data_IF_007895236673
#
_entry.id   IF_007895236673
#
_cell.length_a   1.000
_cell.length_b   1.000
_cell.length_c   1.000
_cell.angle_alpha   90.00
_cell.angle_beta   90.00
_cell.angle_gamma   90.00
#
_symmetry.space_group_name_H-M   'P 1'
#
loop_
_entity.id
_entity.type
_entity.pdbx_description
1 polymer ?
#
# COMPACT_ATOMS: atom_id res chain seq x y z
N UNK A 1 16.26 -0.14 42.85
CA UNK A 1 15.55 0.70 41.98
C UNK A 1 14.75 -0.14 41.60
N UNK A 2 13.27 0.26 41.23
CA UNK A 2 12.44 -0.67 41.09
C UNK A 2 12.82 -0.52 39.13
N UNK A 3 12.90 -1.19 38.64
CA UNK A 3 13.18 -1.97 37.58
C UNK A 3 11.67 -1.67 36.25
N UNK A 4 11.89 -0.11 36.16
CA UNK A 4 10.68 0.51 35.43
C UNK A 4 11.17 0.22 33.67
N UNK A 5 10.20 -0.23 33.57
CA UNK A 5 9.80 -0.91 31.93
C UNK A 5 9.50 0.48 31.40
N UNK A 6 9.90 0.03 29.85
CA UNK A 6 10.14 1.80 29.38
C UNK A 6 8.58 1.61 28.43
N UNK A 7 8.20 2.38 27.41
CA UNK A 7 7.18 2.57 26.39
C UNK A 7 8.16 2.77 24.95
N UNK A 8 7.70 2.10 23.87
CA UNK A 8 8.44 2.82 23.06
C UNK A 8 6.99 3.32 22.20
N UNK A 9 6.63 4.32 21.82
CA UNK A 9 6.02 4.82 21.13
C UNK A 9 6.44 5.31 19.81
N UNK A 10 5.70 4.95 18.77
CA UNK A 10 5.49 5.47 17.85
C UNK A 10 5.21 6.89 16.79
N UNK A 11 6.16 7.30 16.89
CA UNK A 11 5.97 9.08 16.56
C UNK A 11 6.43 9.64 15.30
N UNK A 12 5.24 10.90 14.83
CA UNK A 12 4.95 11.19 14.18
C UNK A 12 5.63 12.27 13.88
N UNK A 13 5.92 13.24 14.73
CA UNK A 13 6.35 14.49 15.10
C UNK A 13 4.86 15.30 15.04
N UNK A 14 3.35 14.83 14.81
CA UNK A 14 2.26 15.47 15.16
C UNK A 14 1.92 16.03 16.08
N UNK A 15 0.61 16.72 16.62
CA UNK A 15 0.64 17.03 17.98
C UNK A 15 0.30 15.57 18.62
N UNK A 16 -0.60 14.81 18.22
CA UNK A 16 -1.52 13.85 18.86
C UNK A 16 -0.33 12.89 19.64
N UNK A 17 0.97 12.33 18.76
CA UNK A 17 2.19 11.47 19.47
C UNK A 17 3.26 12.81 19.75
N UNK A 18 2.66 14.25 19.72
CA UNK A 18 3.77 14.82 20.84
C UNK A 18 3.62 14.85 22.45
N UNK A 19 2.18 15.17 22.52
CA UNK A 19 1.42 15.24 23.85
C UNK A 19 1.57 13.58 24.34
N UNK A 20 1.30 12.57 23.45
CA UNK A 20 1.12 11.24 23.76
C UNK A 20 2.04 10.95 24.69
N UNK A 21 3.54 11.64 24.86
CA UNK A 21 4.73 11.46 25.42
C UNK A 21 4.38 11.73 26.82
N UNK A 22 4.76 13.24 27.29
CA UNK A 22 4.09 13.16 28.71
C UNK A 22 3.38 12.92 29.31
N UNK A 23 2.28 12.51 28.17
CA UNK A 23 0.90 12.04 28.63
C UNK A 23 1.01 10.68 29.13
N UNK A 24 1.57 9.69 28.40
CA UNK A 24 2.05 8.38 28.59
C UNK A 24 2.86 8.41 29.98
N UNK A 25 3.74 9.33 30.22
CA UNK A 25 4.84 9.34 31.42
C UNK A 25 3.75 9.31 32.64
N UNK A 26 2.86 9.99 32.70
CA UNK A 26 2.14 10.91 33.75
C UNK A 26 0.85 9.74 34.01
N UNK A 27 0.20 8.94 33.06
CA UNK A 27 -0.46 8.26 33.21
C UNK A 27 -0.04 7.15 33.63
N UNK A 28 0.94 6.03 32.70
CA UNK A 28 1.53 5.06 33.43
C UNK A 28 2.79 5.01 34.84
N UNK A 29 3.41 6.45 35.01
CA UNK A 29 4.87 6.56 35.48
C UNK A 29 6.05 5.74 34.80
N UNK A 30 6.05 5.51 33.27
CA UNK A 30 6.90 4.85 32.44
C UNK A 30 7.76 5.78 31.80
N UNK A 31 8.63 5.73 31.24
CA UNK A 31 9.43 6.64 30.36
C UNK A 31 9.34 6.11 29.09
N UNK A 32 9.24 7.17 28.15
CA UNK A 32 9.20 7.09 26.92
C UNK A 32 9.88 7.31 25.72
N UNK A 33 10.38 5.96 24.87
CA UNK A 33 11.22 6.44 23.80
C UNK A 33 10.58 6.69 22.78
N UNK A 34 10.55 7.87 21.81
CA UNK A 34 10.26 8.35 20.59
C UNK A 34 10.81 7.25 19.46
N UNK A 35 10.17 6.49 18.50
CA UNK A 35 10.57 5.85 17.33
C UNK A 35 9.79 6.82 16.18
N UNK A 36 11.00 7.28 15.12
CA UNK A 36 10.25 8.13 14.03
C UNK A 36 10.72 7.06 12.93
N UNK A 37 10.04 7.02 11.95
CA UNK A 37 10.52 6.24 10.61
C UNK A 37 10.10 7.19 9.25
N UNK A 38 11.41 7.29 8.31
CA UNK A 38 11.26 7.68 7.14
C UNK A 38 11.21 6.69 5.96
N UNK A 39 9.58 6.70 5.91
CA UNK A 39 9.40 5.94 4.55
C UNK A 39 9.01 7.01 3.75
N UNK A 40 9.57 8.31 3.35
CA UNK A 40 9.57 9.08 1.89
C UNK A 40 8.15 9.46 2.41
N UNK A 41 7.48 10.15 3.35
CA UNK A 41 6.53 11.36 3.96
C UNK A 41 6.80 12.54 3.38
N UNK A 42 8.32 12.91 3.73
CA UNK A 42 8.61 14.43 3.40
C UNK A 42 8.14 15.32 4.15
N UNK A 43 8.35 16.01 3.98
CA UNK A 43 7.88 17.33 5.60
C UNK A 43 8.73 17.84 5.97
N UNK A 44 8.77 17.81 7.47
CA UNK A 44 10.09 18.45 8.22
C UNK A 44 11.06 17.68 8.22
N UNK A 45 12.08 18.02 8.59
CA UNK A 45 13.51 17.33 8.63
C UNK A 45 13.30 16.43 9.73
N UNK A 46 13.39 15.08 9.67
CA UNK A 46 13.77 13.87 10.79
C UNK A 46 14.51 14.59 12.31
N UNK A 47 15.39 15.34 12.01
CA UNK A 47 16.10 15.59 13.00
C UNK A 47 15.40 16.82 13.96
N UNK A 48 14.68 16.96 13.39
CA UNK A 48 13.53 18.73 13.54
C UNK A 48 12.18 17.57 14.59
N UNK A 49 12.08 16.66 13.76
CA UNK A 49 10.78 15.35 14.63
C UNK A 49 11.73 14.98 15.61
N UNK A 50 12.80 14.46 15.91
CA UNK A 50 13.63 13.79 16.89
C UNK A 50 13.55 14.55 17.99
N UNK A 51 14.13 16.05 17.58
CA UNK A 51 14.58 17.64 18.98
C UNK A 51 12.98 17.50 19.66
N UNK A 52 11.99 17.15 18.67
CA UNK A 52 10.56 17.85 19.45
C UNK A 52 10.47 16.79 20.18
N UNK A 53 10.54 15.50 20.10
CA UNK A 53 10.12 14.30 20.94
C UNK A 53 10.91 14.28 22.17
N UNK A 54 11.40 14.92 21.94
CA UNK A 54 13.24 14.92 23.26
C UNK A 54 12.37 16.36 24.26
N UNK A 55 12.47 17.18 23.35
CA UNK A 55 11.92 18.59 24.10
C UNK A 55 10.27 18.43 24.91
N UNK A 56 9.51 17.32 24.44
CA UNK A 56 7.98 16.80 24.88
C UNK A 56 8.48 15.94 25.76
N UNK A 57 9.64 15.66 26.43
CA UNK A 57 10.14 14.67 27.54
C UNK A 57 10.18 13.25 26.97
N UNK A 58 10.59 13.02 26.09
CA UNK A 58 10.91 11.60 25.62
C UNK A 58 12.33 11.13 26.11
N UNK A 59 12.49 10.33 26.75
CA UNK A 59 13.93 9.85 27.61
C UNK A 59 14.79 9.52 26.37
N UNK A 60 14.47 9.32 24.96
CA UNK A 60 15.62 9.21 24.26
C UNK A 60 14.12 9.24 22.93
N UNK A 61 15.29 9.44 21.88
CA UNK A 61 14.47 9.50 20.09
C UNK A 61 14.86 9.20 19.24
N UNK A 62 14.77 8.07 18.64
CA UNK A 62 15.18 6.84 17.37
C UNK A 62 14.74 7.53 16.33
N UNK A 63 15.43 7.95 15.45
CA UNK A 63 14.93 7.45 13.93
C UNK A 63 15.62 6.53 13.22
N UNK A 64 14.89 6.52 12.16
CA UNK A 64 15.06 5.17 11.13
C UNK A 64 14.83 5.76 9.41
N UNK A 65 16.05 5.66 9.20
CA UNK A 65 15.85 6.30 7.51
C UNK A 65 15.46 4.44 6.88
N UNK A 66 14.03 4.31 6.63
CA UNK A 66 13.35 2.91 6.29
C UNK A 66 13.20 3.02 4.33
N UNK A 67 13.25 4.46 3.97
CA UNK A 67 12.94 4.65 2.49
C UNK A 67 13.06 3.63 1.72
N UNK A 68 14.36 2.81 1.57
CA UNK A 68 15.17 1.69 0.39
C UNK A 68 13.72 0.25 1.59
N UNK A 69 14.41 0.33 2.33
CA UNK A 69 13.44 -1.13 2.94
C UNK A 69 12.19 -0.89 2.78
N UNK A 70 11.50 0.07 2.49
CA UNK A 70 10.06 0.04 2.36
C UNK A 70 9.60 -0.56 0.79
N UNK A 71 10.57 0.51 -0.42
CA UNK A 71 10.33 0.20 -1.43
C UNK A 71 10.60 -1.50 -1.57
N UNK A 72 11.48 -1.93 -1.13
CA UNK A 72 12.36 -3.38 -1.39
C UNK A 72 11.52 -4.30 -0.80
N UNK A 73 11.12 -4.63 0.10
CA UNK A 73 10.47 -5.50 0.97
C UNK A 73 8.93 -5.69 1.16
N UNK A 74 8.54 -4.20 1.05
CA UNK A 74 6.74 -3.65 1.16
C UNK A 74 6.24 -3.89 -0.52
N UNK A 75 6.87 -2.60 -0.85
CA UNK A 75 6.22 -2.35 -1.81
C UNK A 75 6.40 -3.07 -3.34
N UNK A 76 7.60 -3.77 -3.50
CA UNK A 76 7.36 -4.60 -4.47
C UNK A 76 7.01 -6.24 -4.47
N UNK A 77 6.91 -6.00 -2.93
CA UNK A 77 5.78 -7.67 -2.39
C UNK A 77 4.57 -7.21 -2.87
N UNK A 78 3.99 -5.60 -2.90
CA UNK A 78 2.64 -4.83 -3.15
C UNK A 78 2.48 -5.29 -4.52
N UNK A 79 3.52 -4.59 -5.63
CA UNK A 79 3.19 -4.77 -6.84
C UNK A 79 3.48 -6.18 -7.77
N UNK A 80 4.49 -7.17 -7.07
CA UNK A 80 4.20 -8.01 -7.62
C UNK A 80 2.98 -8.94 -7.45
N UNK A 81 2.08 -9.28 -6.33
CA UNK A 81 0.62 -9.44 -6.20
C UNK A 81 0.04 -8.24 -6.82
N UNK A 82 0.06 -7.33 -7.90
CA UNK A 82 -1.17 -6.46 -7.97
C UNK A 82 -1.92 -5.99 -7.30
N UNK A 83 -1.21 -5.44 -6.22
CA UNK A 83 -2.20 -5.34 -4.83
C UNK A 83 -3.40 -4.28 -4.98
N UNK A 84 -4.54 -4.44 -5.00
CA UNK A 84 -5.31 -3.63 -5.29
C UNK A 84 -6.62 -3.70 -4.80
N UNK A 85 -6.77 -3.28 -3.23
CA UNK A 85 -8.15 -3.25 -2.09
C UNK A 85 -9.53 -3.04 -3.05
N UNK A 86 -10.30 -4.01 -2.78
CA UNK A 86 -11.92 -3.53 -3.60
C UNK A 86 -11.13 -3.20 -5.42
N UNK A 87 -9.95 -3.90 -5.89
CA UNK A 87 -9.71 -3.85 -6.96
C UNK A 87 -9.36 -2.42 -7.72
N UNK A 88 -9.64 -1.15 -6.79
CA UNK A 88 -9.01 0.05 -6.81
C UNK A 88 -7.89 0.57 -5.70
N UNK A 89 -8.08 0.10 -4.66
CA UNK A 89 -6.59 0.85 -3.42
C UNK A 89 -5.56 0.14 -3.27
N UNK A 90 -4.45 0.65 -3.93
CA UNK A 90 -3.00 -0.07 -3.76
C UNK A 90 -2.17 0.28 -2.06
N UNK A 91 -3.33 -0.13 -1.43
CA UNK A 91 -3.16 -0.06 0.44
C UNK A 91 -1.82 0.61 0.91
N UNK A 92 -1.96 2.07 0.18
CA UNK A 92 -0.71 3.17 0.74
C UNK A 92 -0.54 2.66 1.87
N UNK A 93 -1.56 3.39 2.66
CA UNK A 93 -1.39 3.27 4.41
C UNK A 93 -1.02 1.73 5.11
N UNK A 94 -1.51 0.77 4.32
CA UNK A 94 -1.82 -0.53 5.17
C UNK A 94 0.09 -1.11 4.86
N UNK A 95 0.76 -0.66 3.79
CA UNK A 95 2.11 -1.43 3.55
C UNK A 95 2.97 -0.72 4.52
N UNK A 96 2.55 0.21 5.00
CA UNK A 96 3.76 0.97 5.84
C UNK A 96 3.72 0.24 7.28
N UNK A 97 2.38 0.06 7.74
CA UNK A 97 2.32 -0.31 9.23
C UNK A 97 3.62 -1.63 9.86
N UNK A 98 2.97 -3.03 8.75
CA UNK A 98 3.99 -4.09 9.05
C UNK A 98 5.58 -3.22 9.19
N UNK A 99 6.11 -2.42 8.77
CA UNK A 99 7.48 -1.77 8.42
C UNK A 99 7.36 -0.82 10.10
N UNK A 100 6.80 -0.21 10.55
CA UNK A 100 6.94 0.39 11.25
C UNK A 100 6.75 -0.46 12.75
N UNK A 101 6.12 -1.53 12.76
CA UNK A 101 5.83 -2.02 13.87
C UNK A 101 7.02 -3.11 14.19
N UNK A 102 8.04 -3.66 12.99
CA UNK A 102 8.92 -4.30 12.87
C UNK A 102 10.10 -3.70 13.78
N UNK A 103 10.31 -2.29 13.68
CA UNK A 103 11.33 -1.63 14.16
C UNK A 103 11.27 -0.92 15.43
N UNK A 104 9.60 -0.81 15.75
CA UNK A 104 8.84 -0.54 17.09
C UNK A 104 9.44 -1.97 17.92
N UNK A 105 9.31 -3.18 17.42
CA UNK A 105 9.49 -4.21 18.34
C UNK A 105 11.19 -4.35 18.18
N UNK A 106 11.59 -4.05 17.49
CA UNK A 106 13.23 -3.87 17.25
C UNK A 106 14.05 -2.94 18.94
N UNK A 107 13.50 -1.90 18.97
CA UNK A 107 13.78 -0.92 19.53
C UNK A 107 12.71 -1.52 21.06
N UNK A 108 12.38 -1.71 21.15
CA UNK A 108 11.38 -2.30 22.68
C UNK A 108 12.39 -3.37 23.22
N UNK A 109 12.88 -4.88 22.51
CA UNK A 109 13.93 -5.17 23.01
C UNK A 109 15.61 -4.60 22.83
N UNK A 110 16.02 -3.43 22.48
CA UNK A 110 16.79 -2.53 22.66
C UNK A 110 16.73 -1.52 23.65
N UNK A 111 15.94 -1.20 24.10
CA UNK A 111 15.40 -0.25 25.40
C UNK A 111 14.76 -0.53 26.36
N UNK A 112 15.04 -1.82 26.55
CA UNK A 112 14.11 -2.88 27.75
C UNK A 112 12.48 -2.42 27.63
N UNK A 113 11.93 -2.38 26.95
CA UNK A 113 10.47 -1.81 26.71
C UNK A 113 9.64 -2.94 26.73
N UNK A 114 8.61 -3.39 27.94
CA UNK A 114 7.40 -4.26 27.84
C UNK A 114 6.04 -3.72 26.64
N UNK A 115 6.08 -2.70 26.79
CA UNK A 115 5.29 -1.98 25.83
C UNK A 115 4.93 -0.95 24.96
N UNK A 116 4.51 -1.28 23.71
CA UNK A 116 3.88 -0.32 22.63
C UNK A 116 3.16 0.71 22.13
N UNK A 117 3.39 1.77 22.08
CA UNK A 117 2.38 2.52 22.14
C UNK A 117 2.53 3.52 20.90
N UNK A 118 0.91 3.78 20.03
CA UNK A 118 0.76 4.26 18.76
C UNK A 118 -0.68 5.04 19.18
N UNK A 119 -0.22 6.25 18.16
CA UNK A 119 -1.61 7.20 17.77
C UNK A 119 -2.85 7.14 17.14
N UNK A 120 -3.12 5.75 17.44
CA UNK A 120 -4.05 5.03 16.15
C UNK A 120 -5.67 5.38 17.37
N UNK A 121 -6.41 5.58 16.20
CA UNK A 121 -7.98 6.01 16.66
C UNK A 121 -8.99 4.35 16.96
N UNK A 122 -9.99 4.21 17.90
CA UNK A 122 -10.86 3.41 18.10
C UNK A 122 -11.37 3.03 16.46
N UNK A 123 -11.89 3.83 15.70
CA UNK A 123 -12.68 3.56 14.05
C UNK A 123 -11.78 3.51 13.02
N UNK A 124 -10.38 3.31 13.03
CA UNK A 124 -9.20 2.79 12.10
C UNK A 124 -8.97 1.87 11.94
N UNK A 125 -8.81 1.06 10.88
CA UNK A 125 -7.72 -0.05 10.46
C UNK A 125 -6.43 -0.32 10.95
N UNK A 126 -5.86 1.15 10.91
CA UNK A 126 -4.44 1.46 11.53
C UNK A 126 -4.33 0.55 12.90
N UNK A 127 -5.10 0.48 13.57
CA UNK A 127 -5.02 -0.24 15.07
C UNK A 127 -5.14 -1.99 15.09
N UNK A 128 -5.68 -2.15 14.48
CA UNK A 128 -5.42 -3.61 14.00
C UNK A 128 -4.32 -3.70 13.04
N UNK A 129 -3.84 -2.96 12.10
CA UNK A 129 -2.23 -3.39 11.75
C UNK A 129 -1.36 -3.29 12.49
N UNK A 130 -1.37 -2.20 13.74
CA UNK A 130 -0.38 -1.77 14.63
C UNK A 130 -0.26 -3.19 15.58
N UNK A 131 -1.67 -3.50 16.11
CA UNK A 131 -1.47 -4.16 17.34
C UNK A 131 -1.42 -6.31 16.50
N UNK A 132 -1.88 -6.24 15.69
CA UNK A 132 -1.82 -7.91 15.12
C UNK A 132 -0.31 -7.83 15.08
N UNK A 133 0.23 -7.24 14.40
CA UNK A 133 1.80 -6.99 14.14
C UNK A 133 2.32 -7.02 14.98
N UNK A 134 2.69 -6.24 16.63
CA UNK A 134 3.30 -6.04 17.41
C UNK A 134 2.66 -7.57 18.41
N UNK A 135 1.75 -8.35 18.60
CA UNK A 135 1.63 -9.49 19.13
C UNK A 135 1.83 -10.37 17.99
N UNK A 136 1.84 -10.55 16.70
CA UNK A 136 2.67 -11.85 15.91
C UNK A 136 4.00 -11.59 16.13
N UNK A 137 5.00 -10.22 16.07
CA UNK A 137 6.34 -10.53 16.31
C UNK A 137 6.85 -10.71 17.71
N UNK A 138 6.54 -10.68 18.80
CA UNK A 138 6.30 -10.69 20.02
C UNK A 138 5.30 -10.85 20.79
N UNK A 139 4.56 -11.86 21.19
CA UNK A 139 3.27 -11.88 21.90
C UNK A 139 3.33 -11.40 23.58
N UNK A 140 4.68 -11.07 23.95
CA UNK A 140 5.02 -11.06 25.55
C UNK A 140 5.21 -9.21 25.25
N UNK A 141 4.82 -8.62 24.41
CA UNK A 141 5.06 -7.17 24.24
C UNK A 141 3.17 -6.78 24.51
N UNK A 142 3.31 -5.39 25.06
CA UNK A 142 1.86 -4.89 24.99
C UNK A 142 1.91 -3.94 23.95
N UNK A 143 0.47 -3.81 23.90
CA UNK A 143 0.16 -2.52 22.64
C UNK A 143 -0.64 -1.60 23.69
N UNK A 144 -0.84 -0.21 23.43
CA UNK A 144 -1.44 0.43 23.92
C UNK A 144 -1.89 2.06 23.23
N UNK A 145 -3.14 2.31 22.96
CA UNK A 145 -3.44 3.73 22.11
C UNK A 145 -3.53 4.33 23.20
N UNK A 146 -2.98 5.53 23.48
CA UNK A 146 -3.88 6.60 24.18
C UNK A 146 -5.02 7.50 23.94
N UNK A 147 -5.27 7.50 22.56
CA UNK A 147 -6.17 7.79 22.18
C UNK A 147 -7.50 7.02 22.60
N UNK A 148 -7.26 5.72 22.29
CA UNK A 148 -8.66 4.63 22.13
C UNK A 148 -8.46 4.66 23.92
N UNK A 149 -7.49 4.00 24.60
CA UNK A 149 -7.85 3.51 26.22
C UNK A 149 -7.24 4.43 26.97
N UNK A 150 -6.32 5.40 26.77
CA UNK A 150 -6.80 6.76 28.07
C UNK A 150 -7.52 7.82 27.76
N UNK A 151 -8.62 7.68 26.81
CA UNK A 151 -9.52 8.88 26.13
C UNK A 151 -8.41 10.21 25.75
N UNK A 152 -7.28 9.93 25.47
CA UNK A 152 -6.94 11.68 25.02
C UNK A 152 -7.38 11.80 23.70
N UNK A 153 -8.58 13.02 23.79
CA UNK A 153 -9.14 13.66 23.27
C UNK A 153 -8.70 14.83 22.48
N UNK A 154 -8.72 15.04 21.25
CA UNK A 154 -8.44 16.17 20.93
C UNK A 154 -8.36 17.64 21.79
N UNK A 155 -9.88 17.92 22.74
CA UNK A 155 -9.48 19.28 23.56
C UNK A 155 -8.42 18.76 24.40
N UNK A 156 -8.36 17.60 24.96
CA UNK A 156 -7.49 17.28 26.07
C UNK A 156 -5.99 17.34 25.42
N UNK A 157 -5.50 16.68 24.05
CA UNK A 157 -4.49 17.02 24.16
C UNK A 157 -4.05 18.69 23.63
N UNK A 158 -5.44 19.27 23.56
CA UNK A 158 -4.56 20.92 23.22
C UNK A 158 -4.90 21.32 24.59
N UNK A 159 -5.98 20.72 25.25
CA UNK A 159 -5.52 21.61 27.08
C UNK A 159 -3.96 21.26 27.54
N UNK A 160 -4.11 19.94 27.60
CA UNK A 160 -2.90 19.22 27.94
C UNK A 160 -1.63 19.96 27.27
N UNK A 161 -1.26 20.10 26.40
CA UNK A 161 -0.16 20.65 25.30
C UNK A 161 0.08 22.34 25.90
N UNK A 162 -0.97 23.06 26.29
CA UNK A 162 -1.14 24.10 27.12
C UNK A 162 -0.10 24.32 28.49
N UNK A 163 -1.57 23.59 29.15
CA UNK A 163 -0.95 22.85 30.50
C UNK A 163 0.54 22.79 30.89
N UNK A 164 0.97 21.61 29.96
CA UNK A 164 2.65 21.75 30.34
C UNK A 164 3.64 22.67 29.25
N UNK A 165 2.65 23.68 29.20
CA UNK A 165 3.90 24.50 27.79
C UNK A 165 5.00 24.21 26.21
N UNK A 166 3.78 22.55 25.79
CA UNK A 166 4.94 21.95 24.66
C UNK A 166 5.79 22.73 24.13
N UNK A 167 6.74 22.28 23.20
CA UNK A 167 7.10 23.15 22.03
C UNK A 167 6.66 22.81 20.97
N UNK A 168 5.54 22.56 20.67
CA UNK A 168 4.58 22.37 19.90
C UNK A 168 3.51 23.53 18.98
N UNK A 169 4.03 23.91 17.55
CA UNK A 169 3.38 24.71 16.84
C UNK A 169 1.90 24.43 16.45
N UNK A 170 1.04 25.08 17.25
CA UNK A 170 -0.30 24.98 16.71
C UNK A 170 -0.36 25.52 15.53
N UNK A 171 -0.09 24.80 14.38
CA UNK A 171 -0.48 25.22 12.96
C UNK A 171 -2.14 25.39 12.85
N UNK A 172 -2.33 26.52 12.21
CA UNK A 172 -3.43 26.43 11.81
C UNK A 172 -4.31 25.73 11.28
N UNK A 173 -5.42 24.80 12.03
CA UNK A 173 -6.13 24.14 11.08
C UNK A 173 -6.51 23.69 9.52
N UNK A 174 -5.33 22.92 9.64
CA UNK A 174 -5.68 22.40 8.36
C UNK A 174 -6.94 21.63 8.34
N UNK A 175 -8.05 21.15 7.60
CA UNK A 175 -9.01 20.93 7.28
C UNK A 175 -8.71 18.92 7.07
N UNK A 176 -7.65 19.24 6.54
CA UNK A 176 -7.52 17.32 5.70
C UNK A 176 -6.27 16.65 7.03
N UNK A 177 -7.03 15.53 7.36
CA UNK A 177 -6.08 14.26 8.20
C UNK A 177 -5.51 13.79 7.21
N UNK A 178 -4.08 13.89 6.71
CA UNK A 178 -3.07 13.05 5.76
C UNK A 178 -2.52 11.77 6.49
N UNK A 179 -2.06 10.98 5.55
CA UNK A 179 -1.26 9.88 6.12
C UNK A 179 -0.55 9.92 4.40
N UNK A 180 0.80 9.98 4.54
CA UNK A 180 1.45 9.75 2.99
C UNK A 180 3.11 9.33 3.09
N UNK A 181 3.23 8.26 2.39
CA UNK A 181 4.44 8.01 2.24
C UNK A 181 4.97 7.69 0.43
N UNK A 182 6.15 7.39 0.17
CA UNK A 182 6.17 7.17 -1.41
C UNK A 182 5.89 6.49 -1.82
N UNK A 183 5.01 5.22 -1.70
CA UNK A 183 4.54 4.23 -2.07
C UNK A 183 2.62 5.12 -2.71
N UNK A 184 2.37 6.51 -2.03
CA UNK A 184 1.45 7.33 -2.12
C UNK A 184 0.47 8.26 -0.88
N UNK A 185 0.04 8.66 -1.33
CA UNK A 185 -1.21 9.42 -0.22
C UNK A 185 -2.50 9.53 0.17
N UNK A 186 -3.12 9.07 1.12
CA UNK A 186 -4.37 8.79 1.92
C UNK A 186 -4.85 10.46 2.69
N UNK A 187 -5.81 10.72 2.18
CA UNK A 187 -6.37 11.86 2.66
C UNK A 187 -8.29 12.03 3.05
N UNK A 188 -8.04 12.41 4.73
CA UNK A 188 -9.49 12.78 4.85
C UNK A 188 -9.70 13.56 5.63
N UNK A 189 -11.21 14.41 4.88
CA UNK A 189 -11.45 15.97 5.51
C UNK A 189 -12.89 15.77 5.98
N UNK A 190 -13.64 16.04 6.88
CA UNK A 190 -14.74 15.90 7.43
C UNK A 190 -15.60 16.79 6.18
N UNK A 191 -15.30 17.52 5.24
CA UNK A 191 -16.16 17.90 3.64
C UNK A 191 -16.77 16.36 2.71
N UNK A 192 -15.80 15.92 2.68
CA UNK A 192 -15.97 14.66 2.15
C UNK A 192 -16.56 13.30 2.77
N UNK A 193 -17.03 13.33 4.31
CA UNK A 193 -17.42 12.24 4.80
C UNK A 193 -19.04 12.31 3.71
N UNK A 194 -19.29 13.50 3.71
CA UNK A 194 -20.64 13.31 2.60
C UNK A 194 -20.32 13.00 0.87
N UNK A 195 -21.05 11.79 0.82
CA UNK A 195 -20.09 11.52 -0.36
C UNK A 195 -20.61 12.08 -1.82
N UNK A 196 -21.87 13.11 -1.55
CA UNK A 196 -22.42 13.85 -2.40
C UNK A 196 -21.54 14.94 -2.84
N UNK A 197 -20.46 14.95 -1.74
CA UNK A 197 -19.28 16.50 -1.85
C UNK A 197 -18.18 15.95 -3.18
N UNK A 198 -17.80 16.58 -4.01
CA UNK A 198 -17.00 16.50 -4.64
C UNK A 198 -15.43 16.77 -4.15
N UNK A 199 -14.28 16.09 -4.14
CA UNK A 199 -12.85 16.54 -4.03
C UNK A 199 -12.58 17.68 -4.55
N UNK A 200 -11.92 18.87 -4.00
CA UNK A 200 -11.45 19.88 -4.51
C UNK A 200 -10.30 19.97 -4.84
N UNK A 201 -9.21 21.07 -5.37
CA UNK A 201 -8.45 20.46 -6.27
C UNK A 201 -7.14 20.76 -4.94
N UNK A 202 -7.65 21.74 -3.79
CA UNK A 202 -6.85 22.36 -3.28
C UNK A 202 -6.61 20.55 -2.26
N UNK A 203 -7.66 19.20 -2.13
CA UNK A 203 -7.22 18.01 -1.77
C UNK A 203 -5.66 17.37 -2.07
N UNK A 204 -5.47 17.78 -3.18
CA UNK A 204 -4.50 16.83 -4.59
C UNK A 204 -3.02 17.74 -3.91
N UNK A 205 -2.20 17.15 -4.00
CA UNK A 205 -0.62 17.45 -3.33
C UNK A 205 0.34 17.14 -4.50
N UNK A 206 0.49 15.50 -4.32
CA UNK A 206 1.48 14.22 -5.29
C UNK A 206 0.88 14.70 -6.67
N UNK A 207 -0.25 15.19 -7.29
CA UNK A 207 -0.76 14.78 -8.78
C UNK A 207 -1.38 16.27 -9.08
N UNK A 208 -0.90 16.64 -10.21
CA UNK A 208 -1.60 17.72 -11.07
C UNK A 208 -3.04 17.33 -11.08
N UNK A 209 -4.09 18.59 -11.31
CA UNK A 209 -4.88 18.05 -12.18
C UNK A 209 -5.12 17.39 -13.47
N UNK A 210 -5.85 16.58 -14.00
CA UNK A 210 -5.78 15.82 -15.41
C UNK A 210 -6.63 16.69 -16.45
N UNK A 211 -7.24 17.46 -15.90
CA UNK A 211 -8.21 18.72 -16.85
C UNK A 211 -7.06 19.50 -17.56
N UNK A 212 -5.98 19.85 -16.79
CA UNK A 212 -4.83 20.74 -17.42
C UNK A 212 -4.49 20.26 -18.62
N UNK A 213 -4.53 20.84 -19.92
CA UNK A 213 -3.57 20.59 -21.11
C UNK A 213 -2.21 20.29 -20.71
N UNK A 214 -1.92 19.46 -21.13
CA UNK A 214 -0.24 18.68 -21.53
C UNK A 214 -0.06 18.14 -22.41
N UNK A 215 1.20 17.61 -22.30
CA UNK A 215 1.89 16.83 -23.46
C UNK A 215 2.29 15.64 -23.08
N UNK A 216 1.87 14.99 -23.56
CA UNK A 216 1.78 13.02 -22.95
C UNK A 216 3.20 12.97 -22.72
N UNK A 217 3.70 12.42 -21.95
CA UNK A 217 4.71 11.66 -21.21
C UNK A 217 5.00 10.02 -21.86
N UNK A 218 6.00 9.92 -22.44
CA UNK A 218 5.84 8.47 -23.03
C UNK A 218 6.80 8.19 -22.01
N UNK A 219 6.51 6.62 -21.38
CA UNK A 219 7.65 5.98 -20.20
C UNK A 219 7.75 4.55 -21.39
N UNK A 220 8.94 4.06 -21.17
CA UNK A 220 9.37 2.43 -20.86
C UNK A 220 10.22 1.93 -19.46
N UNK A 221 9.24 0.99 -18.82
CA UNK A 221 9.63 0.23 -17.78
C UNK A 221 10.30 -0.91 -18.01
N UNK A 222 11.52 -1.29 -17.29
CA UNK A 222 12.03 -2.20 -17.49
C UNK A 222 12.28 -3.32 -16.13
N UNK A 223 11.27 -4.38 -16.11
CA UNK A 223 11.39 -5.25 -15.11
C UNK A 223 12.61 -6.60 -15.19
N UNK A 224 13.22 -6.98 -13.68
CA UNK A 224 13.23 -7.64 -13.82
C UNK A 224 13.14 -9.07 -12.95
N UNK A 225 12.65 -10.14 -12.78
CA UNK A 225 11.83 -10.80 -11.95
C UNK A 225 10.60 -10.27 -11.07
N UNK A 226 9.63 -9.67 -11.96
CA UNK A 226 8.82 -9.16 -11.34
C UNK A 226 9.12 -6.97 -10.82
N UNK A 227 9.98 -6.82 -10.73
CA UNK A 227 10.79 -5.85 -9.88
C UNK A 227 11.20 -4.94 -11.04
N UNK A 228 10.91 -3.91 -11.02
CA UNK A 228 11.41 -2.39 -12.25
C UNK A 228 12.22 -2.20 -11.91
N UNK A 229 13.57 -2.59 -12.39
CA UNK A 229 15.26 -2.40 -12.34
C UNK A 229 15.48 -0.99 -13.55
N UNK A 230 14.77 -1.18 -14.56
CA UNK A 230 15.20 0.73 -15.35
C UNK A 230 14.06 1.53 -15.84
N UNK A 231 14.40 2.94 -15.81
CA UNK A 231 12.73 3.76 -16.94
C UNK A 231 13.99 4.17 -18.11
N UNK A 232 13.71 4.43 -19.26
CA UNK A 232 14.03 4.57 -20.23
C UNK A 232 15.30 4.34 -20.32
N UNK A 233 15.48 3.18 -20.28
CA UNK A 233 16.99 2.72 -20.29
C UNK A 233 17.66 2.60 -19.09
N UNK A 234 17.47 3.56 -18.20
CA UNK A 234 18.22 3.79 -16.95
C UNK A 234 18.22 3.03 -16.02
N UNK A 235 19.30 2.17 -15.30
CA UNK A 235 18.93 1.74 -13.94
C UNK A 235 18.97 2.78 -13.03
N UNK A 236 17.47 1.85 -12.28
CA UNK A 236 16.85 2.39 -10.99
C UNK A 236 17.07 1.60 -9.72
N UNK A 237 17.00 1.51 -8.60
CA UNK A 237 16.42 1.10 -7.68
C UNK A 237 14.75 1.11 -7.70
N UNK A 238 14.40 -0.01 -6.82
CA UNK A 238 13.03 0.06 -6.53
C UNK A 238 12.88 1.48 -5.73
N UNK A 239 13.04 2.16 -4.83
CA UNK A 239 12.56 3.33 -4.45
C UNK A 239 12.42 4.65 -5.63
N UNK A 240 13.80 4.56 -6.54
CA UNK A 240 14.07 5.76 -7.61
C UNK A 240 12.94 5.15 -8.65
N UNK A 241 12.70 3.97 -8.96
CA UNK A 241 11.23 3.89 -9.63
C UNK A 241 10.14 4.31 -9.09
N UNK A 242 9.66 4.07 -7.81
CA UNK A 242 8.57 4.84 -7.32
C UNK A 242 8.85 5.94 -7.35
N UNK A 243 9.95 7.09 -6.49
CA UNK A 243 9.68 8.11 -6.96
C UNK A 243 9.73 9.13 -8.40
N UNK A 244 10.63 8.50 -9.09
CA UNK A 244 10.57 8.78 -10.83
C UNK A 244 9.31 8.79 -11.12
N UNK A 245 8.36 7.61 -11.22
CA UNK A 245 6.98 7.26 -11.57
C UNK A 245 5.61 8.29 -10.85
N UNK A 246 6.20 8.29 -9.83
CA UNK A 246 5.45 9.66 -9.03
C UNK A 246 5.18 10.80 -9.18
N UNK A 247 6.65 11.51 -9.66
CA UNK A 247 6.82 12.87 -10.37
C UNK A 247 5.95 12.81 -11.99
N UNK A 248 6.28 11.59 -12.89
CA UNK A 248 6.19 11.40 -14.28
C UNK A 248 4.51 11.29 -14.28
N UNK A 249 4.07 10.41 -13.50
CA UNK A 249 2.56 10.16 -13.76
C UNK A 249 1.63 10.88 -12.69
N UNK A 250 2.04 11.89 -11.61
CA UNK A 250 1.68 12.43 -11.12
C UNK A 250 1.68 13.75 -11.74
N UNK A 251 2.64 13.99 -12.42
CA UNK A 251 2.57 15.52 -13.48
C UNK A 251 0.77 15.55 -14.23
N UNK A 252 1.04 14.19 -14.84
CA UNK A 252 0.05 13.80 -15.57
C UNK A 252 -1.59 13.58 -15.25
N UNK A 253 -1.44 13.59 -13.61
CA UNK A 253 -2.72 13.42 -13.04
C UNK A 253 -3.15 11.95 -12.73
N UNK A 254 -2.52 10.90 -12.96
CA UNK A 254 -2.68 9.80 -12.86
C UNK A 254 -2.57 9.13 -11.48
N UNK A 255 -3.37 8.26 -11.10
CA UNK A 255 -3.72 8.10 -9.87
C UNK A 255 -4.33 8.67 -8.61
N UNK A 256 -5.24 9.39 -9.02
CA UNK A 256 -6.07 10.08 -8.44
C UNK A 256 -7.19 9.24 -7.86
N UNK A 257 -8.01 8.76 -6.63
CA UNK A 257 -8.63 7.84 -6.18
C UNK A 257 -9.79 8.09 -5.50
N UNK A 258 -11.02 8.36 -5.84
CA UNK A 258 -12.41 8.78 -4.40
C UNK A 258 -12.81 7.21 -4.39
N UNK A 259 -12.56 6.66 -3.62
CA UNK A 259 -13.35 5.34 -2.63
C UNK A 259 -14.28 5.23 -1.86
N UNK A 260 -15.17 4.60 -1.84
CA UNK A 260 -16.06 4.29 -0.71
C UNK A 260 -15.86 2.85 -0.51
N UNK A 261 -14.96 2.61 1.24
CA UNK A 261 -14.53 1.48 0.82
C UNK A 261 -15.07 0.49 2.91
N UNK A 262 -14.68 -1.02 2.11
CA UNK A 262 -14.91 -1.20 3.44
C UNK A 262 -14.36 -1.59 4.24
N UNK A 263 -13.98 -0.82 5.53
CA UNK A 263 -13.10 -1.21 6.80
C UNK A 263 -13.24 -2.74 7.57
N UNK A 264 -12.51 -3.10 8.18
CA UNK A 264 -12.28 -4.78 8.34
C UNK A 264 -13.25 -4.30 9.95
N UNK A 265 -13.16 -3.32 10.52
CA UNK A 265 -14.11 -2.63 10.81
C UNK A 265 -16.06 -2.85 11.51
N UNK A 266 -15.88 -3.07 10.33
CA UNK A 266 -17.63 -3.76 10.17
C UNK A 266 -18.30 -2.07 9.37
N UNK A 267 -17.58 -1.02 9.32
CA UNK A 267 -18.06 0.26 8.95
C UNK A 267 -17.60 0.80 6.96
N UNK A 268 -18.42 1.39 6.59
CA UNK A 268 -17.78 1.83 5.34
C UNK A 268 -17.59 3.19 5.84
N UNK A 269 -16.33 3.67 4.95
CA UNK A 269 -15.47 5.31 4.78
C UNK A 269 -14.94 5.94 3.54
N UNK A 270 -15.19 7.06 3.27
CA UNK A 270 -15.17 7.56 1.87
C UNK A 270 -13.71 7.53 2.19
N UNK A 271 -12.65 7.74 1.13
CA UNK A 271 -11.27 8.09 1.22
C UNK A 271 -10.96 8.38 0.23
N UNK A 272 -10.12 9.66 -0.20
CA UNK A 272 -9.24 10.14 -1.38
C UNK A 272 -7.71 9.65 -1.33
N UNK A 273 -7.33 9.10 -2.30
CA UNK A 273 -5.76 8.43 -2.39
C UNK A 273 -5.18 9.08 -3.38
N UNK A 274 -4.10 9.61 -3.48
CA UNK A 274 -2.91 9.97 -4.50
C UNK A 274 -1.84 8.65 -5.02
N UNK A 275 -1.93 7.60 -5.80
CA UNK A 275 -1.15 6.84 -5.81
C UNK A 275 -0.17 6.80 -7.12
N UNK A 276 0.36 7.70 -8.13
CA UNK A 276 0.50 8.12 -9.12
C UNK A 276 1.64 6.95 -9.68
N UNK A 277 2.55 6.76 -9.00
CA UNK A 277 3.81 5.55 -9.11
C UNK A 277 3.39 4.55 -8.93
N UNK A 278 2.64 4.28 -7.55
CA UNK A 278 1.67 3.09 -7.56
C UNK A 278 1.05 2.31 -8.64
N UNK A 279 0.01 3.17 -9.06
CA UNK A 279 -0.87 3.47 -9.84
C UNK A 279 -0.36 2.77 -11.64
N UNK A 280 0.90 3.40 -12.26
CA UNK A 280 1.28 3.05 -13.15
C UNK A 280 2.46 1.93 -13.26
N UNK A 281 3.13 1.71 -11.74
CA UNK A 281 3.97 0.16 -12.43
C UNK A 281 2.74 -0.83 -11.78
N UNK A 282 2.02 -1.28 -11.37
CA UNK A 282 0.86 -2.00 -11.30
C UNK A 282 0.58 -2.53 -12.44
N UNK A 283 0.07 -1.30 -13.34
CA UNK A 283 -0.43 -1.33 -14.38
C UNK A 283 0.24 -1.77 -15.51
N UNK A 284 1.72 -1.37 -15.66
CA UNK A 284 3.10 -1.65 -16.46
C UNK A 284 2.71 -3.26 -15.82
N UNK A 285 3.39 -3.49 -15.02
CA UNK A 285 3.43 -4.98 -14.18
C UNK A 285 2.42 -6.45 -14.50
N UNK A 286 0.74 -5.67 -14.32
CA UNK A 286 0.14 -6.41 -15.12
C UNK A 286 0.18 -6.94 -16.46
N UNK A 287 0.64 -6.09 -16.84
CA UNK A 287 0.98 -6.37 -18.60
C UNK A 287 2.09 -7.28 -18.93
N UNK A 288 2.87 -7.30 -18.31
CA UNK A 288 3.99 -7.77 -18.30
C UNK A 288 3.61 -9.48 -18.03
N UNK A 289 2.86 -9.83 -16.86
CA UNK A 289 2.37 -11.07 -16.38
C UNK A 289 1.30 -11.45 -17.30
N UNK A 290 0.78 -10.37 -18.32
CA UNK A 290 -0.03 -11.10 -19.02
C UNK A 290 0.98 -11.98 -20.63
N UNK A 291 2.06 -11.23 -21.09
CA UNK A 291 3.01 -11.36 -21.84
C UNK A 291 3.31 -12.99 -21.12
N UNK A 292 3.75 -12.92 -19.89
CA UNK A 292 4.98 -13.96 -19.35
C UNK A 292 4.15 -15.17 -18.74
N UNK A 293 3.40 -15.00 -18.33
CA UNK A 293 2.18 -16.33 -17.34
C UNK A 293 1.52 -17.22 -18.61
N UNK A 294 1.48 -18.38 -17.98
CA UNK A 294 0.73 -19.15 -18.53
C UNK A 294 -1.21 -18.86 -18.39
N UNK A 295 -1.99 -19.06 -18.77
CA UNK A 295 -3.10 -19.25 -19.03
C UNK A 295 -3.50 -18.84 -17.52
N UNK A 296 -3.50 -20.71 -16.97
CA UNK A 296 -4.38 -21.21 -15.69
C UNK A 296 -3.21 -20.52 -14.59
N UNK A 297 -1.74 -20.61 -14.73
CA UNK A 297 -1.26 -19.75 -13.57
C UNK A 297 -1.59 -18.51 -13.28
N UNK A 298 -1.96 -17.82 -14.50
CA UNK A 298 -2.29 -16.23 -14.65
C UNK A 298 -3.74 -16.21 -14.14
N UNK A 299 -4.34 -16.81 -14.22
CA UNK A 299 -6.11 -16.60 -14.08
C UNK A 299 -6.19 -17.18 -12.11
N UNK A 300 -5.70 -18.32 -11.99
CA UNK A 300 -5.05 -18.30 -10.49
C UNK A 300 -4.42 -17.30 -9.52
N UNK A 301 -3.33 -17.04 -9.97
CA UNK A 301 -2.75 -15.82 -9.52
C UNK A 301 -3.39 -14.60 -9.52
N UNK A 302 -4.86 -13.99 -10.69
CA UNK A 302 -5.45 -12.87 -10.10
C UNK A 302 -6.48 -12.91 -8.76
N UNK A 303 -6.52 -14.36 -8.73
CA UNK A 303 -7.58 -14.31 -7.81
C UNK A 303 -6.43 -14.35 -5.63
N UNK A 304 -5.43 -15.01 -6.12
CA UNK A 304 -4.31 -14.67 -5.17
C UNK A 304 -4.80 -13.42 -4.67
N UNK A 305 -3.90 -13.05 -5.93
CA UNK A 305 -3.70 -11.27 -6.07
C UNK A 305 -4.80 -10.53 -4.98
N UNK A 306 -6.19 -10.68 -5.22
CA UNK A 306 -6.71 -10.25 -4.54
C UNK A 306 -7.11 -10.38 -3.32
N UNK A 307 -7.15 -11.72 -3.04
CA UNK A 307 -6.69 -12.29 -1.42
C UNK A 307 -5.80 -11.83 -0.31
N UNK A 308 -4.15 -11.93 -1.61
CA UNK A 308 -3.13 -10.89 -0.72
C UNK A 308 -3.45 -9.71 -0.29
N UNK A 309 -4.39 -8.90 -1.28
CA UNK A 309 -4.33 -7.26 -0.51
C UNK A 309 -5.63 -7.35 0.63
N UNK A 310 -6.68 -8.36 0.26
CA UNK A 310 -7.32 -8.24 1.60
C UNK A 310 -6.64 -8.54 2.92
N UNK A 311 -5.59 -9.40 2.98
CA UNK A 311 -5.26 -9.78 3.99
C UNK A 311 -4.22 -8.64 4.15
N UNK A 312 -3.51 -8.50 3.54
CA UNK A 312 -2.74 -6.58 4.12
C UNK A 312 -3.44 -5.85 4.52
N UNK A 313 -4.21 -5.34 3.97
CA UNK A 313 -5.87 -4.66 4.29
C UNK A 313 -6.05 -4.86 5.76
N UNK A 314 -6.17 -5.82 6.23
CA UNK A 314 -6.78 -6.67 7.92
C UNK A 314 -5.95 -6.67 8.54
N UNK A 315 -4.30 -6.38 8.37
CA UNK A 315 -3.55 -6.44 9.24
C UNK A 315 -2.81 -7.62 9.23
N UNK A 316 -3.12 -8.69 8.42
CA UNK A 316 -2.45 -10.21 8.50
C UNK A 316 -0.79 -10.24 7.80
N UNK A 317 -0.33 -8.89 7.50
CA UNK A 317 0.67 -8.60 7.04
C UNK A 317 2.23 -9.90 7.82
N UNK A 318 2.10 -10.52 8.94
CA UNK A 318 3.03 -11.33 9.37
C UNK A 318 2.20 -12.75 9.57
N UNK A 319 0.97 -13.08 9.14
CA UNK A 319 0.38 -14.34 9.34
C UNK A 319 0.81 -15.47 8.28
N UNK A 320 0.84 -16.52 8.79
CA UNK A 320 0.79 -17.64 8.05
C UNK A 320 0.36 -17.80 6.54
N UNK A 321 -0.58 -16.81 5.96
CA UNK A 321 -1.40 -17.17 5.00
C UNK A 321 -0.53 -16.59 3.98
N UNK A 322 -0.45 -14.54 4.40
CA UNK A 322 0.16 -14.17 3.58
C UNK A 322 1.88 -14.74 3.05
N UNK A 323 2.31 -15.23 4.17
CA UNK A 323 3.79 -15.76 4.08
C UNK A 323 3.64 -16.82 2.76
N UNK A 324 2.70 -17.81 3.00
CA UNK A 324 2.52 -19.13 1.77
C UNK A 324 1.75 -17.96 0.38
N UNK A 325 0.68 -17.20 0.08
CA UNK A 325 0.96 -16.11 -0.73
C UNK A 325 2.07 -15.51 -1.36
N UNK A 326 2.77 -14.96 -0.45
CA UNK A 326 4.32 -14.75 -1.08
C UNK A 326 5.05 -15.61 -1.67
N UNK A 327 4.83 -16.86 -1.16
CA UNK A 327 6.12 -17.97 -1.76
C UNK A 327 5.05 -18.26 -2.79
N UNK A 328 4.07 -18.75 -2.97
CA UNK A 328 3.78 -18.54 -4.40
C UNK A 328 3.67 -17.38 -5.41
N UNK A 329 3.55 -16.13 -5.08
CA UNK A 329 3.67 -15.11 -6.08
C UNK A 329 5.15 -14.84 -6.40
N UNK A 330 6.16 -15.02 -5.89
CA UNK A 330 7.69 -15.16 -6.18
C UNK A 330 8.31 -15.80 -6.93
N UNK A 331 7.44 -17.12 -6.86
CA UNK A 331 7.74 -17.90 -7.49
C UNK A 331 7.24 -17.65 -9.08
N UNK A 332 5.46 -17.43 -9.04
CA UNK A 332 5.02 -16.63 -10.16
C UNK A 332 6.02 -15.80 -10.91
N UNK A 333 6.67 -15.10 -10.63
CA UNK A 333 7.72 -13.69 -11.20
C UNK A 333 9.30 -14.08 -11.52
N UNK A 334 9.33 -15.73 -11.56
CA UNK A 334 10.61 -16.15 -12.02
C UNK A 334 10.92 -15.66 -13.55
N UNK A 335 9.77 -15.35 -14.39
CA UNK A 335 9.98 -15.37 -15.99
C UNK A 335 9.23 -13.70 -16.10
N UNK A 336 9.08 -12.89 -15.25
CA UNK A 336 8.10 -11.60 -15.37
C UNK A 336 9.62 -10.55 -15.58
N UNK A 337 10.08 -10.69 -17.05
CA UNK A 337 11.57 -9.77 -16.90
C UNK A 337 10.78 -9.13 -18.23
N UNK A 338 11.01 -8.03 -18.04
CA UNK A 338 10.39 -7.41 -20.06
C UNK A 338 10.56 -6.03 -19.32
N UNK A 339 10.32 -5.63 -20.85
CA UNK A 339 9.80 -3.95 -20.99
C UNK A 339 8.80 -3.58 -21.31
N UNK A 340 8.06 -2.90 -20.42
CA UNK A 340 6.46 -2.32 -20.83
C UNK A 340 6.52 -0.81 -21.28
N UNK A 341 6.49 -0.30 -22.56
CA UNK A 341 6.17 0.92 -23.00
C UNK A 341 4.57 1.75 -22.28
N UNK A 342 4.27 2.81 -21.95
CA UNK A 342 3.26 3.61 -21.58
C UNK A 342 3.27 5.16 -22.17
N UNK A 343 1.89 5.47 -22.59
CA UNK A 343 2.02 7.07 -22.54
C UNK A 343 0.89 7.01 -21.41
N UNK A 344 1.47 8.49 -20.71
CA UNK A 344 1.20 9.17 -19.22
C UNK A 344 0.56 10.35 -19.61
N UNK A 345 -1.09 10.40 -19.57
CA UNK A 345 -2.05 11.59 -20.29
C UNK A 345 -3.17 11.44 -19.44
N UNK A 346 -3.48 13.14 -19.14
CA UNK A 346 -4.66 13.12 -18.42
C UNK A 346 -5.31 12.29 -17.71
N UNK A 347 -4.86 11.97 -16.65
CA UNK A 347 -5.05 10.56 -15.34
C UNK A 347 -5.34 9.33 -16.01
N UNK A 348 -4.41 9.10 -17.14
CA UNK A 348 -4.66 7.70 -17.53
C UNK A 348 -3.15 7.19 -18.06
N UNK A 349 -2.54 6.42 -17.44
CA UNK A 349 -1.71 5.21 -18.26
C UNK A 349 -2.06 4.52 -19.33
N UNK A 350 -1.62 4.74 -20.46
CA UNK A 350 -2.24 3.22 -21.03
C UNK A 350 -0.88 2.63 -21.93
N UNK A 351 -0.88 1.37 -21.51
CA UNK A 351 0.18 0.81 -22.46
C UNK A 351 0.11 0.53 -24.05
N UNK A 352 1.13 0.80 -24.67
CA UNK A 352 1.44 1.22 -25.94
C UNK A 352 2.16 -0.19 -26.95
N UNK A 353 2.91 -0.60 -25.70
CA UNK A 353 4.08 -1.77 -26.37
C UNK A 353 4.44 -2.51 -25.26
N UNK A 354 4.63 -3.77 -25.66
CA UNK A 354 5.69 -4.99 -24.57
C UNK A 354 6.47 -5.64 -25.60
N UNK A 355 7.71 -6.09 -24.53
CA UNK A 355 9.10 -6.74 -25.06
C UNK A 355 9.06 -7.82 -24.06
N UNK A 356 9.20 -9.11 -24.36
CA UNK A 356 10.22 -9.79 -22.90
C UNK A 356 11.02 -10.86 -24.11
N UNK A 357 12.14 -11.44 -23.35
CA UNK A 357 12.89 -12.30 -24.35
C UNK A 357 12.16 -13.91 -23.40
N UNK A 358 11.04 -13.79 -22.79
CA UNK A 358 10.40 -14.48 -21.57
C UNK A 358 9.37 -14.54 -21.89
N UNK A 359 8.75 -14.28 -23.34
CA UNK A 359 7.31 -13.96 -23.67
C UNK A 359 6.87 -15.39 -23.68
N UNK A 360 5.86 -15.11 -23.47
CA UNK A 360 5.01 -16.39 -24.09
C UNK A 360 4.04 -16.18 -25.45
N UNK A 361 3.92 -15.18 -25.88
CA UNK A 361 3.43 -14.54 -27.04
C UNK A 361 4.32 -15.36 -28.21
N UNK A 362 3.74 -16.24 -29.04
CA UNK A 362 4.51 -16.50 -30.23
C UNK A 362 3.66 -16.22 -31.41
N UNK A 363 4.62 -14.98 -31.85
CA UNK A 363 3.83 -14.14 -33.23
C UNK A 363 3.32 -15.46 -34.27
N UNK A 364 4.30 -16.51 -34.42
CA UNK A 364 4.00 -17.39 -35.72
C UNK A 364 2.67 -18.36 -35.35
N UNK A 365 2.52 -18.77 -34.04
CA UNK A 365 0.97 -19.32 -33.10
C UNK A 365 -0.10 -18.24 -33.60
N UNK A 366 -0.01 -17.16 -33.38
CA UNK A 366 -0.92 -16.14 -33.63
C UNK A 366 -1.36 -15.70 -34.98
N UNK A 367 -0.30 -15.03 -35.82
CA UNK A 367 -0.99 -14.63 -36.96
C UNK A 367 -1.55 -15.53 -37.98
N UNK A 368 -2.65 -14.48 -39.10
CA UNK A 368 -3.04 -15.52 -39.87
C UNK A 368 -2.05 -15.15 -41.37
N UNK A 369 -0.87 -14.57 -41.32
CA UNK A 369 0.41 -14.45 -42.38
C UNK A 369 0.36 -15.96 -42.52
N UNK A 370 0.95 -16.17 -44.02
CA UNK A 370 1.63 -16.97 -44.66
C UNK A 370 2.83 -17.84 -43.42
N UNK A 371 3.27 -17.22 -42.97
CA UNK A 371 3.93 -17.83 -41.63
C UNK A 371 3.28 -18.67 -39.89
N UNK A 372 2.06 -18.80 -40.69
CA UNK A 372 1.15 -19.33 -39.61
C UNK A 372 1.60 -20.52 -39.24
N UNK A 373 1.68 -21.03 -37.86
CA UNK A 373 2.31 -22.64 -37.47
C UNK A 373 1.18 -23.07 -36.57
N UNK A 374 -0.03 -22.99 -36.23
CA UNK A 374 -1.41 -23.28 -35.63
C UNK A 374 -1.95 -24.55 -36.19
N UNK A 375 -1.76 -25.63 -35.42
CA UNK A 375 -2.80 -26.57 -36.41
C UNK A 375 -4.32 -26.45 -36.38
N UNK A 376 -4.72 -25.85 -37.15
CA UNK A 376 -6.28 -25.07 -37.20
C UNK A 376 -6.93 -26.55 -36.88
N UNK A 377 -6.52 -27.58 -37.37
CA UNK A 377 -7.81 -29.03 -37.82
C UNK A 377 -7.65 -29.84 -35.96
N UNK A 378 -6.88 -29.34 -35.23
CA UNK A 378 -7.46 -29.77 -33.59
C UNK A 378 -8.15 -29.24 -33.06
N UNK A 379 -8.53 -28.34 -33.33
CA UNK A 379 -9.77 -27.41 -33.31
C UNK A 379 -11.20 -28.05 -33.08
N UNK A 380 -11.34 -28.74 -33.84
CA UNK A 380 -12.80 -29.73 -34.09
C UNK A 380 -12.73 -30.83 -32.61
N UNK A 381 -11.57 -31.13 -32.56
CA UNK A 381 -11.32 -32.71 -31.58
C UNK A 381 -11.27 -31.45 -30.22
N UNK A 382 -10.71 -30.31 -30.10
CA UNK A 382 -10.80 -29.88 -28.70
C UNK A 382 -12.18 -29.29 -28.18
N UNK A 383 -13.20 -28.27 -29.92
CA UNK A 383 -14.34 -27.58 -28.97
C UNK A 383 -15.39 -28.97 -28.89
N UNK A 384 -15.54 -30.67 -29.31
CA UNK A 384 -16.15 -31.33 -29.34
C UNK A 384 -15.92 -31.94 -27.89
N UNK A 385 -15.03 -31.98 -27.24
CA UNK A 385 -14.45 -32.66 -26.12
C UNK A 385 -14.68 -31.52 -24.97
N UNK A 386 -14.35 -30.50 -25.12
CA UNK A 386 -14.65 -29.17 -24.33
C UNK A 386 -15.90 -28.46 -24.39
N UNK A 387 -16.55 -28.59 -24.83
CA UNK A 387 -18.04 -28.73 -24.58
C UNK A 387 -19.03 -29.72 -24.70
N UNK A 388 -18.43 -31.03 -24.30
CA UNK A 388 -19.59 -32.06 -24.29
C UNK A 388 -20.18 -31.98 -22.94
N UNK A 389 -19.40 -31.13 -21.76
CA UNK A 389 -20.24 -31.13 -20.58
C UNK A 389 -21.70 -30.27 -20.71
N UNK A 390 -21.55 -29.37 -21.24
CA UNK A 390 -22.69 -28.16 -21.33
C UNK A 390 -23.66 -28.67 -22.54
N UNK A 391 -23.10 -29.38 -23.41
CA UNK A 391 -24.25 -29.90 -24.48
C UNK A 391 -25.22 -31.38 -23.93
N UNK A 392 -24.09 -31.86 -23.08
CA UNK A 392 -24.95 -33.05 -22.50
C UNK A 392 -26.03 -32.58 -21.55
N UNK A 393 -25.74 -31.25 -20.52
CA UNK A 393 -26.93 -30.67 -19.66
C UNK A 393 -28.01 -30.06 -20.40
N UNK A 394 -27.40 -29.37 -21.81
CA UNK A 394 -28.38 -28.70 -22.46
C UNK A 394 -29.33 -30.04 -23.58
N UNK A 395 -29.02 -31.09 -23.43
CA UNK A 395 -29.65 -32.45 -23.88
C UNK A 395 -30.61 -32.85 -23.40
N UNK A 396 -30.09 -32.19 -21.70
CA UNK A 396 -31.10 -33.05 -20.89
C UNK A 396 -32.48 -32.11 -20.52
N UNK A 397 -31.67 -30.69 -20.73
CA UNK A 397 -33.21 -29.54 -20.13
C UNK A 397 -34.16 -29.74 -21.26
N UNK A 398 -33.87 -29.84 -22.55
CA UNK A 398 -34.81 -29.90 -23.64
C UNK A 398 -35.30 -31.38 -23.60
N UNK A 399 -35.01 -32.42 -23.13
CA UNK A 399 -35.88 -33.77 -22.72
C UNK A 399 -36.94 -33.43 -21.97
N UNK A 400 -36.49 -32.89 -20.74
CA UNK A 400 -37.69 -32.68 -19.43
C UNK A 400 -38.80 -31.71 -19.90
N UNK A 401 -38.15 -30.83 -20.81
CA UNK A 401 -39.11 -29.13 -21.26
C UNK A 401 -40.37 -29.99 -22.37
N UNK A 402 -39.74 -31.02 -23.24
CA UNK A 402 -40.76 -31.36 -23.60
C UNK A 402 -41.85 -32.07 -23.08
N UNK A 403 -41.33 -32.89 -21.49
CA UNK A 403 -42.53 -33.30 -21.27
C UNK A 403 -43.11 -32.53 -20.15
N UNK A 404 -43.45 -31.47 -20.16
CA UNK A 404 -44.01 -30.47 -19.36
C UNK A 404 -44.68 -29.73 -20.48
#
# INVERSE_FOLDING_TARGET
MTNKKRIVLAYSGGLDTSVAIPYLKEQTGQDVVAVSLNVGQGGEALEVIKNRALACGAVESYVVDAREEFADNYCMLALKANAMYEDVYPLVSALSRPLITRHLVHAAHEFDADTIAHGCTGKGNDQVRFEVAIQSLDPELKAISPIRDLSLTRDVEIAFANDHNLPITQSKKSPYSIDQNVWGRAIETGFLEDPWNAPTEECYSYTKNPLEAKTPDEVTITFEKGVPVAIDGHSVTPLQAIEEMNQRAGAQGIGRIDIIEDRLVGIKSRELYEVPGAQALITAHQELENCCLEREQHRLKRDLDKKWAEFVYDGQWFSPVVRSLNAFINETQEHVSGDIRMTLYAGKAVVTGRKSDESLYDFNLATYDSSDTFDQRASNGFIEIYGLSSKVAAARDMRVAKND
#
